data_IF_946808265808
#
_entry.id   IF_946808265808
#
_cell.length_a   1.000
_cell.length_b   1.000
_cell.length_c   1.000
_cell.angle_alpha   90.00
_cell.angle_beta   90.00
_cell.angle_gamma   90.00
#
_symmetry.space_group_name_H-M   'P 1'
#
loop_
_entity.id
_entity.type
_entity.pdbx_description
1 polymer ?
#
# COMPACT_ATOMS: atom_id res chain seq x y z
N UNK A 1 1.47 1.59 17.57
CA UNK A 1 3.22 1.18 17.92
C UNK A 1 3.30 -0.51 17.40
N UNK A 2 3.94 -0.51 16.63
CA UNK A 2 4.98 -1.81 16.04
C UNK A 2 5.65 -2.89 16.99
N UNK A 3 5.50 -4.01 17.16
CA UNK A 3 6.48 -4.65 18.35
C UNK A 3 7.78 -4.85 17.49
N UNK A 4 8.14 -4.61 15.90
CA UNK A 4 9.47 -4.78 15.28
C UNK A 4 10.31 -3.91 15.48
N UNK A 5 11.88 -4.00 16.12
CA UNK A 5 12.30 -3.12 16.76
C UNK A 5 13.02 -1.64 15.71
N UNK A 6 12.49 -2.70 14.23
CA UNK A 6 13.68 -1.18 13.34
C UNK A 6 12.73 -0.99 12.40
N UNK A 7 12.44 0.47 11.77
CA UNK A 7 12.14 0.73 10.29
C UNK A 7 11.89 -0.19 9.46
N UNK A 8 13.82 -0.90 8.95
CA UNK A 8 13.62 -1.73 7.69
C UNK A 8 12.45 -3.00 8.08
N UNK A 9 13.02 -3.76 9.34
CA UNK A 9 12.34 -4.78 9.72
C UNK A 9 10.70 -4.61 9.39
N UNK A 10 10.03 -3.29 10.20
CA UNK A 10 8.72 -3.07 9.45
C UNK A 10 8.48 -2.97 8.63
N UNK A 11 9.35 -2.20 7.47
CA UNK A 11 8.75 -2.53 6.24
C UNK A 11 8.80 -3.72 5.33
N UNK A 12 10.10 -4.55 5.84
CA UNK A 12 9.50 -6.05 4.96
C UNK A 12 8.57 -6.84 5.76
N UNK A 13 8.47 -6.70 7.20
CA UNK A 13 6.84 -7.25 7.40
C UNK A 13 5.33 -6.51 6.52
N UNK A 14 5.36 -5.10 6.11
CA UNK A 14 4.18 -4.60 5.54
C UNK A 14 4.30 -4.83 4.39
N UNK A 15 5.53 -5.22 3.82
CA UNK A 15 5.64 -5.41 2.02
C UNK A 15 5.09 -7.25 2.26
N UNK A 16 5.38 -7.67 2.93
CA UNK A 16 4.90 -9.21 2.69
C UNK A 16 3.52 -8.94 2.93
N UNK A 17 2.77 -8.67 3.99
CA UNK A 17 1.41 -7.88 4.00
C UNK A 17 0.85 -7.38 2.86
N UNK A 18 1.50 -6.73 2.54
CA UNK A 18 0.96 -5.70 1.21
C UNK A 18 1.00 -6.95 0.12
N UNK A 19 2.06 -7.75 -0.32
CA UNK A 19 2.24 -8.79 -1.16
C UNK A 19 0.89 -10.12 -1.14
N UNK A 20 0.36 -10.45 0.04
CA UNK A 20 -0.57 -10.91 0.83
C UNK A 20 -2.37 -10.37 0.18
N UNK A 21 -2.25 -9.13 0.69
CA UNK A 21 -3.75 -8.67 0.58
C UNK A 21 -4.01 -8.22 -1.48
N UNK A 22 -2.87 -7.84 -1.86
CA UNK A 22 -2.79 -7.92 -3.55
C UNK A 22 -2.77 -9.10 -3.88
N UNK A 23 -2.99 -10.28 -3.47
CA UNK A 23 -3.39 -12.22 -4.12
C UNK A 23 -5.09 -12.04 -3.73
N UNK A 24 -5.41 -11.24 -3.03
CA UNK A 24 -6.86 -11.11 -3.18
C UNK A 24 -7.60 -10.47 -4.30
N UNK A 25 -8.88 -11.93 -4.69
CA UNK A 25 -9.46 -11.38 -5.98
C UNK A 25 -9.88 -10.34 -6.42
N UNK A 26 -9.59 -9.27 -7.58
CA UNK A 26 -10.79 -7.85 -7.75
C UNK A 26 -12.05 -8.65 -8.01
N UNK A 27 -12.23 -8.86 -7.20
CA UNK A 27 -13.78 -9.52 -7.97
C UNK A 27 -15.00 -10.13 -6.39
N UNK A 28 -15.79 -9.53 -7.03
CA UNK A 28 -16.81 -9.89 -5.29
C UNK A 28 -17.35 -11.36 -5.31
N UNK A 29 -17.52 -11.64 -4.27
CA UNK A 29 -17.50 -10.48 -3.22
C UNK A 29 -15.92 -10.22 -2.39
N UNK A 30 -14.77 -10.65 -2.29
CA UNK A 30 -13.70 -10.08 -2.37
C UNK A 30 -13.26 -8.73 -2.74
N UNK A 31 -13.85 -7.94 -3.21
CA UNK A 31 -13.18 -6.83 -3.52
C UNK A 31 -13.06 -5.62 -2.36
N UNK A 32 -14.74 -6.16 -1.16
CA UNK A 32 -14.32 -5.03 -0.10
C UNK A 32 -13.18 -5.58 0.78
N UNK A 33 -12.85 -6.53 1.08
CA UNK A 33 -11.80 -7.78 2.01
C UNK A 33 -10.38 -6.57 1.78
N UNK A 34 -9.86 -6.47 0.12
CA UNK A 34 -9.29 -6.25 -0.32
C UNK A 34 -9.26 -5.07 -0.14
N UNK A 35 -9.92 -3.96 -0.51
CA UNK A 35 -10.13 -2.44 -0.32
C UNK A 35 -9.90 -2.17 1.31
N UNK A 36 -10.42 -2.91 2.22
CA UNK A 36 -10.66 -3.07 3.39
C UNK A 36 -8.63 -3.09 4.09
N UNK A 37 -8.74 -3.99 3.80
CA UNK A 37 -7.01 -4.91 4.52
C UNK A 37 -6.12 -3.66 3.53
N UNK A 38 -6.42 -3.11 2.46
CA UNK A 38 -5.28 -1.87 1.53
C UNK A 38 -5.60 -0.77 2.47
N UNK A 39 -6.82 -0.13 3.05
CA UNK A 39 -6.61 0.92 4.35
C UNK A 39 -6.08 0.57 5.18
N UNK A 40 -6.33 -0.63 6.06
CA UNK A 40 -5.55 -0.91 7.43
C UNK A 40 -4.03 -0.58 6.95
N UNK A 41 -3.72 -1.41 6.08
CA UNK A 41 -2.06 -1.07 5.66
C UNK A 41 -1.51 0.05 5.94
N UNK A 42 -2.51 0.87 4.75
CA UNK A 42 -2.05 2.28 4.78
C UNK A 42 -2.37 2.77 5.67
N UNK A 43 -3.26 2.87 6.78
CA UNK A 43 -3.71 3.47 8.15
C UNK A 43 -2.30 3.26 9.05
N UNK A 44 -2.02 2.04 9.18
CA UNK A 44 -0.91 1.33 9.86
C UNK A 44 0.67 1.68 9.58
N UNK A 45 0.84 1.88 8.61
CA UNK A 45 2.00 2.59 8.04
C UNK A 45 2.29 4.16 8.01
N UNK A 46 1.55 5.07 7.70
CA UNK A 46 1.10 6.56 7.94
C UNK A 46 1.32 6.46 9.30
N UNK A 47 0.60 5.82 10.24
CA UNK A 47 0.67 6.18 11.98
C UNK A 47 1.94 5.40 12.58
N UNK A 48 2.83 4.26 12.04
CA UNK A 48 3.76 3.61 12.29
C UNK A 48 5.15 3.80 12.06
N UNK A 49 5.39 4.52 11.22
CA UNK A 49 6.89 4.91 10.31
C UNK A 49 7.72 5.70 11.31
N UNK A 50 6.71 7.28 11.52
CA UNK A 50 7.12 8.10 12.40
C UNK A 50 7.52 7.84 13.90
N UNK A 51 7.17 6.64 14.49
CA UNK A 51 7.29 6.15 15.31
C UNK A 51 9.45 5.44 15.36
N UNK A 52 9.44 5.17 14.11
CA UNK A 52 10.97 5.03 14.61
C UNK A 52 12.05 6.35 14.05
N UNK A 53 13.37 5.89 14.52
CA UNK A 53 14.11 6.95 14.25
C UNK A 53 14.32 7.12 12.83
N UNK A 54 14.29 8.78 12.22
CA UNK A 54 14.86 8.76 10.86
C UNK A 54 16.48 9.12 10.67
N UNK A 55 16.56 7.35 10.11
CA UNK A 55 17.93 7.76 9.99
C UNK A 55 17.99 7.28 8.29
N UNK A 56 18.74 8.25 7.34
CA UNK A 56 18.79 8.66 5.97
C UNK A 56 18.64 7.40 4.92
N UNK A 57 20.03 6.07 5.37
CA UNK A 57 20.29 4.55 4.92
C UNK A 57 18.72 3.89 4.96
N UNK A 58 17.54 4.14 5.96
CA UNK A 58 16.30 3.99 5.50
C UNK A 58 15.06 4.07 4.56
N UNK A 59 15.74 5.66 4.14
CA UNK A 59 14.78 6.08 3.18
C UNK A 59 14.53 5.66 1.92
N UNK A 60 15.40 4.83 1.62
CA UNK A 60 15.56 4.16 0.00
C UNK A 60 14.44 3.67 0.17
N UNK A 61 14.01 2.36 1.07
CA UNK A 61 13.47 1.40 1.69
C UNK A 61 12.09 1.99 1.57
N UNK A 62 11.55 2.56 2.69
CA UNK A 62 10.61 3.61 2.77
C UNK A 62 10.10 3.80 1.41
N UNK A 63 11.05 4.58 0.63
CA UNK A 63 10.02 5.50 -1.24
C UNK A 63 10.17 4.38 -2.14
N UNK A 64 10.60 3.03 -1.50
CA UNK A 64 10.66 1.97 -2.93
C UNK A 64 8.80 1.48 -2.38
N UNK A 65 8.81 0.97 -0.62
CA UNK A 65 7.44 0.02 -0.25
C UNK A 65 6.42 1.48 -0.80
N UNK A 66 6.66 2.99 -0.51
CA UNK A 66 5.58 3.97 -0.71
C UNK A 66 5.28 3.60 -1.84
N UNK A 67 6.25 3.35 -3.20
CA UNK A 67 5.81 3.60 -4.48
C UNK A 67 4.98 2.21 -4.54
N UNK A 68 5.59 1.28 -4.41
CA UNK A 68 4.22 -0.34 -4.39
C UNK A 68 3.72 0.20 -3.53
N UNK A 69 3.12 0.85 -2.88
CA UNK A 69 2.14 1.11 -2.23
C UNK A 69 1.21 1.86 -2.65
N UNK A 70 0.91 3.05 -3.74
CA UNK A 70 0.83 3.90 -4.71
C UNK A 70 0.18 3.09 -6.13
N UNK A 71 1.30 1.65 -6.39
CA UNK A 71 1.20 0.88 -7.41
C UNK A 71 0.05 0.08 -7.03
N UNK A 72 -0.05 -0.38 -5.88
CA UNK A 72 -1.24 -1.16 -5.39
C UNK A 72 -2.67 -0.48 -5.23
N UNK A 73 -2.60 0.81 -4.59
CA UNK A 73 -3.85 1.74 -5.22
C UNK A 73 -4.60 1.81 -6.15
N UNK A 74 -3.33 2.20 -7.09
CA UNK A 74 -3.65 1.88 -8.39
C UNK A 74 -4.87 0.69 -8.82
N UNK A 75 -3.69 -0.44 -8.82
CA UNK A 75 -4.35 -1.63 -9.18
C UNK A 75 -5.79 -2.28 -8.68
N UNK A 76 -6.01 -1.89 -6.86
CA UNK A 76 -7.30 -1.90 -6.19
C UNK A 76 -8.34 -1.02 -6.94
N UNK A 77 -8.40 0.15 -6.73
CA UNK A 77 -8.87 0.91 -7.69
C UNK A 77 -9.54 0.81 -8.88
N UNK A 78 -8.79 -0.26 -9.70
CA UNK A 78 -9.25 0.11 -11.24
C UNK A 78 -9.66 -1.95 -11.10
N UNK A 79 -10.01 -2.28 -9.93
CA UNK A 79 -10.63 -3.33 -9.72
C UNK A 79 -9.21 -4.46 -10.92
N UNK A 80 -8.08 -4.09 -10.79
CA UNK A 80 -6.96 -5.33 -11.60
C UNK A 80 -6.47 -6.40 -10.54
N UNK A 81 -5.91 -7.29 -11.16
CA UNK A 81 -5.11 -8.08 -10.90
C UNK A 81 -3.76 -8.55 -10.53
N UNK A 82 -2.97 -8.47 -9.46
CA UNK A 82 -1.33 -8.00 -9.29
C UNK A 82 -0.61 -8.64 -10.04
N UNK A 83 0.14 -8.96 -10.75
CA UNK A 83 0.75 -9.35 -11.27
C UNK A 83 2.56 -8.77 -10.09
N UNK A 84 3.03 -9.53 -9.29
CA UNK A 84 3.99 -9.83 -8.34
C UNK A 84 5.75 -9.37 -9.42
N UNK A 85 5.70 -9.97 -10.71
CA UNK A 85 7.13 -10.03 -11.15
C UNK A 85 6.87 -8.84 -11.66
N UNK A 86 5.98 -8.29 -12.60
CA UNK A 86 5.94 -6.70 -13.11
C UNK A 86 5.99 -5.53 -11.85
N UNK A 87 4.93 -6.13 -10.34
CA UNK A 87 4.69 -4.91 -9.89
C UNK A 87 3.82 -4.21 -9.99
N UNK A 88 2.92 -4.88 -11.09
CA UNK A 88 1.83 -3.36 -11.68
C UNK A 88 0.43 -4.46 -11.62
N UNK A 89 -0.82 -3.65 -11.50
CA UNK A 89 -2.10 -3.98 -12.04
C UNK A 89 -1.81 -4.23 -13.33
N UNK A 90 -3.10 -5.29 -13.87
CA UNK A 90 -2.93 -5.92 -15.10
C UNK A 90 -4.43 -6.20 -15.00
N UNK A 91 -4.89 -5.68 -16.21
CA UNK A 91 -6.38 -5.94 -16.19
C UNK A 91 -7.18 -7.73 -16.73
N UNK A 92 -7.95 -8.19 -15.85
CA UNK A 92 -8.32 -9.34 -15.58
C UNK A 92 -9.39 -9.59 -16.90
N UNK A 93 -8.83 -10.36 -17.79
CA UNK A 93 -9.13 -11.11 -19.06
C UNK A 93 -9.64 -12.29 -18.37
N UNK A 94 -11.45 -12.55 -19.35
CA UNK A 94 -11.94 -13.55 -19.28
C UNK A 94 -12.88 -14.25 -20.04
N UNK A 95 -12.24 -15.20 -20.59
CA UNK A 95 -12.63 -15.76 -22.01
C UNK A 95 -14.09 -16.21 -21.77
N UNK A 96 -14.60 -15.67 -23.30
CA UNK A 96 -16.08 -15.67 -23.01
C UNK A 96 -16.99 -17.10 -22.99
N UNK A 97 -15.86 -18.18 -23.43
CA UNK A 97 -16.27 -19.51 -23.09
C UNK A 97 -16.98 -20.03 -21.92
N UNK A 98 -15.41 -19.32 -20.84
CA UNK A 98 -16.30 -19.82 -19.28
C UNK A 98 -17.24 -18.85 -19.08
N UNK A 99 -17.84 -18.25 -19.25
CA UNK A 99 -18.86 -17.31 -18.53
C UNK A 99 -20.21 -18.35 -19.17
N UNK A 100 -20.79 -19.55 -18.51
CA UNK A 100 -21.39 -20.13 -18.11
C UNK A 100 -22.69 -19.43 -18.01
N UNK A 101 -23.79 -18.96 -19.19
CA UNK A 101 -25.06 -18.08 -19.05
C UNK A 101 -25.71 -18.98 -18.18
N UNK A 102 -26.20 -19.93 -18.24
CA UNK A 102 -27.06 -21.06 -17.43
C UNK A 102 -26.92 -20.84 -16.15
N UNK A 103 -25.55 -20.47 -15.56
CA UNK A 103 -24.93 -20.47 -13.96
C UNK A 103 -25.05 -18.64 -13.61
N UNK A 104 -25.54 -18.11 -13.23
CA UNK A 104 -26.05 -16.63 -12.33
C UNK A 104 -24.70 -16.13 -11.67
N UNK A 105 -23.80 -16.54 -11.82
CA UNK A 105 -22.78 -16.08 -11.14
C UNK A 105 -22.01 -14.96 -12.04
N UNK A 106 -22.64 -13.90 -12.74
CA UNK A 106 -21.99 -12.56 -13.15
C UNK A 106 -20.88 -12.16 -12.48
N UNK A 107 -20.02 -12.42 -12.90
CA UNK A 107 -18.71 -11.67 -12.66
C UNK A 107 -18.74 -10.42 -12.64
N UNK A 108 -18.52 -9.50 -11.25
CA UNK A 108 -18.79 -8.37 -10.66
C UNK A 108 -17.35 -7.89 -9.60
N UNK A 109 -17.22 -6.49 -10.04
CA UNK A 109 -16.58 -5.68 -8.82
C UNK A 109 -17.30 -4.59 -8.55
N UNK A 110 -16.97 -4.67 -7.03
CA UNK A 110 -17.84 -2.89 -6.11
C UNK A 110 -16.67 -2.28 -6.26
N UNK A 111 -16.86 -1.26 -6.94
CA UNK A 111 -16.10 0.15 -6.43
C UNK A 111 -15.99 0.70 -4.83
N UNK A 112 -14.87 1.15 -4.59
CA UNK A 112 -14.69 1.58 -3.38
C UNK A 112 -15.99 2.63 -3.14
N UNK A 113 -16.32 2.76 -1.90
CA UNK A 113 -17.56 3.55 -1.74
C UNK A 113 -17.07 4.61 -0.80
N UNK A 114 -17.99 5.73 -1.03
CA UNK A 114 -17.54 7.16 -0.45
C UNK A 114 -16.87 7.32 0.72
N UNK A 115 -17.57 6.58 1.77
CA UNK A 115 -16.68 6.14 3.10
C UNK A 115 -15.31 5.65 2.72
N UNK A 116 -14.86 4.99 2.24
CA UNK A 116 -14.08 4.75 2.10
C UNK A 116 -13.03 5.06 1.05
N UNK A 117 -13.86 6.01 0.33
CA UNK A 117 -12.61 7.31 -0.37
C UNK A 117 -12.13 8.22 0.88
N UNK A 118 -13.10 8.81 1.34
CA UNK A 118 -13.26 9.80 2.57
C UNK A 118 -12.20 9.32 3.71
N UNK A 119 -11.87 7.92 4.03
CA UNK A 119 -11.05 7.71 4.77
C UNK A 119 -9.89 7.54 4.11
N UNK A 120 -9.68 6.94 2.49
CA UNK A 120 -8.15 7.03 2.67
C UNK A 120 -7.57 8.46 2.78
N UNK A 121 -8.62 9.29 1.98
CA UNK A 121 -8.11 11.13 1.84
C UNK A 121 -7.47 11.55 3.02
N UNK A 122 -8.47 10.97 4.42
CA UNK A 122 -8.14 11.18 5.52
C UNK A 122 -6.64 10.47 5.78
N UNK A 123 -6.32 9.74 5.38
CA UNK A 123 -5.28 8.71 5.95
C UNK A 123 -4.15 9.81 5.25
N UNK A 124 -4.13 9.85 3.98
CA UNK A 124 -3.24 10.37 3.41
C UNK A 124 -2.90 12.04 3.97
N UNK A 125 -3.75 12.65 4.17
CA UNK A 125 -3.64 14.09 4.54
C UNK A 125 -2.96 13.82 5.69
N UNK A 126 -3.36 13.01 6.46
CA UNK A 126 -3.03 13.23 8.33
C UNK A 126 -1.47 12.74 8.26
N UNK A 127 -1.28 11.52 7.11
CA UNK A 127 0.12 10.69 7.08
C UNK A 127 1.12 11.65 6.45
N UNK A 128 0.72 11.72 5.59
CA UNK A 128 2.14 13.31 4.97
C UNK A 128 2.22 14.18 5.77
N UNK A 129 1.41 14.50 6.48
CA UNK A 129 1.77 15.93 7.53
C UNK A 129 2.82 15.01 8.62
N UNK A 130 2.42 14.22 8.87
CA UNK A 130 3.01 13.44 10.08
C UNK A 130 4.47 12.64 9.73
N UNK A 131 4.60 12.27 8.42
CA UNK A 131 5.63 11.76 7.80
C UNK A 131 6.35 13.29 7.70
N UNK A 132 5.70 14.44 6.99
CA UNK A 132 7.04 15.69 6.61
C UNK A 132 7.34 16.04 8.25
N UNK A 133 6.85 16.03 9.04
CA UNK A 133 7.10 16.37 10.53
C UNK A 133 8.69 15.67 11.01
N UNK A 134 8.39 14.32 11.04
CA UNK A 134 9.27 12.88 11.03
C UNK A 134 10.54 13.01 10.11
N UNK A 135 10.34 13.56 8.61
CA UNK A 135 11.50 13.73 8.17
C UNK A 135 12.18 14.91 8.13
N UNK A 136 11.57 15.82 9.36
CA UNK A 136 12.50 17.50 9.82
C UNK A 136 13.57 16.48 10.47
N UNK A 137 13.42 15.36 11.48
CA UNK A 137 14.37 15.00 12.25
C UNK A 137 15.60 14.20 11.86
N UNK A 138 15.41 13.85 10.77
CA UNK A 138 16.91 13.51 9.80
C UNK A 138 17.93 14.30 10.37
N UNK A 139 18.75 13.48 10.91
CA UNK A 139 20.51 13.53 11.38
C UNK A 139 21.21 14.02 10.11
N UNK A 140 21.12 14.65 9.62
CA UNK A 140 22.05 15.18 8.31
C UNK A 140 23.44 15.87 9.16
N UNK A 141 23.91 15.49 10.18
CA UNK A 141 24.67 16.62 11.31
C UNK A 141 26.15 15.33 10.53
N UNK A 142 25.86 14.49 9.87
CA UNK A 142 27.18 13.80 9.30
C UNK A 142 28.01 13.97 8.24
N UNK A 143 27.24 14.69 7.27
CA UNK A 143 27.88 16.04 6.39
C UNK A 143 28.75 17.21 6.92
N UNK A 144 29.55 17.03 7.65
CA UNK A 144 30.33 18.49 8.06
C UNK A 144 31.28 17.91 6.96
N UNK A 145 31.29 18.62 5.58
CA UNK A 145 32.14 19.31 4.78
C UNK A 145 33.34 19.52 5.22
N UNK A 146 34.09 18.97 5.79
CA UNK A 146 35.51 19.52 6.09
C UNK A 146 36.35 20.03 4.82
N UNK A 147 35.60 21.22 4.67
CA UNK A 147 36.30 22.10 3.99
C UNK A 147 38.29 22.32 4.33
N UNK A 148 38.95 21.45 3.43
CA UNK A 148 40.32 21.30 3.58
C UNK A 148 40.77 22.49 2.90
#
# INVERSE_FOLDING_TARGET
MSKLPTLPAYIAAMQQLLAFILQIPPVDPSTSLRITFLLRLTGDVMNSVPGYPAEIKSLPQLLEFLDDLDHAWHAVLRAQVWDPTAGEGVDLVIPVENIDIHQSKTIRSSPMSQTERTRLRSLLVMGTAEMEEWLTGLDVQGENYQLA
#
